data_IF_555268912112
#
_entry.id   IF_555268912112
#
_cell.length_a   1.000
_cell.length_b   1.000
_cell.length_c   1.000
_cell.angle_alpha   90.00
_cell.angle_beta   90.00
_cell.angle_gamma   90.00
#
_symmetry.space_group_name_H-M   'P 1'
#
loop_
_entity.id
_entity.type
_entity.pdbx_description
1 polymer ?
#
# COMPACT_ATOMS: atom_id res chain seq x y z
N UNK A 1 -15.92 8.73 -17.24
CA UNK A 1 -15.81 7.76 -15.77
C UNK A 1 -15.92 6.33 -16.13
N UNK A 2 -15.57 5.58 -15.05
CA UNK A 2 -15.85 4.28 -15.30
C UNK A 2 -17.56 3.98 -14.90
N UNK A 3 -17.84 2.41 -15.08
CA UNK A 3 -19.33 2.38 -14.81
C UNK A 3 -19.81 2.45 -13.82
N UNK A 4 -18.60 2.06 -12.78
CA UNK A 4 -18.32 2.04 -11.16
C UNK A 4 -18.39 3.58 -10.49
N UNK A 5 -18.18 4.12 -11.33
CA UNK A 5 -18.38 5.92 -10.44
C UNK A 5 -20.00 6.33 -10.88
N UNK A 6 -21.16 5.51 -11.38
CA UNK A 6 -22.40 5.69 -12.11
C UNK A 6 -23.24 5.56 -10.37
N UNK A 7 -24.40 6.62 -10.21
CA UNK A 7 -25.04 7.12 -8.88
C UNK A 7 -26.02 5.03 -8.81
N UNK A 8 -26.30 4.68 -10.14
CA UNK A 8 -26.71 3.36 -9.44
C UNK A 8 -25.86 2.12 -9.73
N UNK A 9 -24.77 2.43 -9.83
CA UNK A 9 -23.57 1.26 -9.22
C UNK A 9 -22.94 1.43 -7.75
N UNK A 10 -23.05 2.94 -7.49
CA UNK A 10 -22.60 3.03 -5.97
C UNK A 10 -24.12 2.69 -5.53
N UNK A 11 -25.08 2.73 -5.26
CA UNK A 11 -26.15 2.02 -4.99
C UNK A 11 -26.12 0.51 -4.78
N UNK A 12 -25.96 -0.01 -6.17
CA UNK A 12 -26.20 -1.53 -6.38
C UNK A 12 -25.43 -2.35 -5.29
N UNK A 13 -23.75 -1.65 -5.60
CA UNK A 13 -23.05 -2.41 -4.65
C UNK A 13 -22.41 -1.38 -3.21
N UNK A 14 -23.04 -0.42 -2.74
CA UNK A 14 -23.00 0.29 -1.37
C UNK A 14 -21.68 0.75 -1.28
N UNK A 15 -21.21 1.46 -2.44
CA UNK A 15 -19.81 1.75 -2.53
C UNK A 15 -19.47 2.68 -1.06
N UNK A 16 -18.23 2.39 -0.50
CA UNK A 16 -17.82 3.55 0.73
C UNK A 16 -16.60 4.22 -0.02
N UNK A 17 -16.73 5.62 -0.19
CA UNK A 17 -15.69 6.18 -0.93
C UNK A 17 -14.81 7.30 -0.18
N UNK A 18 -13.53 7.60 -0.22
CA UNK A 18 -12.72 8.72 0.85
C UNK A 18 -12.31 9.72 -0.63
N UNK A 19 -11.60 10.57 -0.27
CA UNK A 19 -10.76 11.60 -1.06
C UNK A 19 -9.07 11.82 -0.82
N UNK A 20 -8.62 11.69 -1.87
CA UNK A 20 -6.81 12.00 -1.13
C UNK A 20 -6.38 13.07 -2.25
N UNK A 21 -5.22 13.72 -2.18
CA UNK A 21 -4.44 14.33 -2.84
C UNK A 21 -3.89 13.54 -3.87
N UNK A 22 -3.80 13.88 -5.40
CA UNK A 22 -2.86 13.18 -5.96
C UNK A 22 -1.50 13.63 -6.26
N UNK A 23 -0.61 13.10 -5.84
CA UNK A 23 0.90 13.20 -5.72
C UNK A 23 1.31 13.94 -7.16
N UNK A 24 2.05 14.76 -7.64
CA UNK A 24 2.36 15.25 -8.36
C UNK A 24 1.58 16.36 -9.14
N UNK A 25 0.22 16.38 -8.69
CA UNK A 25 -1.07 17.05 -9.06
C UNK A 25 -1.32 18.46 -7.83
N UNK A 26 0.19 19.20 -7.63
CA UNK A 26 0.12 19.86 -6.74
C UNK A 26 1.06 21.21 -6.91
N UNK A 27 0.61 22.28 -6.85
CA UNK A 27 1.46 23.48 -7.44
C UNK A 27 0.86 24.87 -7.12
N UNK A 28 1.06 26.00 -7.20
CA UNK A 28 0.65 27.50 -7.12
C UNK A 28 0.72 27.96 -8.54
N UNK A 29 -0.38 28.20 -8.34
CA UNK A 29 -0.96 28.99 -9.82
C UNK A 29 -0.77 30.54 -10.04
N UNK A 30 -0.29 31.34 -10.53
CA UNK A 30 -0.14 32.97 -10.59
C UNK A 30 -1.86 33.19 -11.46
N UNK A 31 -2.42 34.43 -10.71
CA UNK A 31 -3.96 34.39 -10.83
C UNK A 31 -3.67 35.77 -10.80
N UNK A 32 -3.28 37.38 -11.59
CA UNK A 32 -2.96 38.39 -11.69
C UNK A 32 -1.86 38.42 -10.62
N UNK A 33 -1.93 38.97 -9.23
CA UNK A 33 -0.80 39.34 -8.42
C UNK A 33 -0.60 37.97 -7.37
N UNK A 34 -1.93 37.16 -7.57
CA UNK A 34 -1.83 36.11 -6.17
C UNK A 34 -1.47 35.16 -6.80
N UNK A 35 -0.40 34.63 -5.51
CA UNK A 35 -0.32 33.12 -5.99
C UNK A 35 -0.75 32.08 -4.74
N UNK A 36 -2.00 31.33 -6.12
CA UNK A 36 -2.73 30.50 -4.93
C UNK A 36 -2.16 28.89 -4.99
N UNK A 37 -2.78 28.34 -3.76
CA UNK A 37 -2.23 26.51 -3.97
C UNK A 37 -3.49 25.82 -4.51
N UNK A 38 -2.99 25.18 -4.96
CA UNK A 38 -4.05 24.14 -5.62
C UNK A 38 -3.38 22.51 -5.65
N UNK A 39 -4.32 21.66 -4.81
CA UNK A 39 -4.08 20.28 -5.04
C UNK A 39 -5.22 19.66 -5.45
N UNK A 40 -4.62 18.64 -6.76
CA UNK A 40 -5.74 18.43 -7.22
C UNK A 40 -6.46 16.92 -6.21
N UNK A 41 -7.61 16.66 -6.63
CA UNK A 41 -8.29 15.64 -5.34
C UNK A 41 -8.72 14.36 -6.18
N UNK A 42 -8.47 13.23 -5.21
CA UNK A 42 -9.29 11.96 -5.96
C UNK A 42 -10.42 11.37 -5.19
N UNK A 43 -11.30 10.94 -5.76
CA UNK A 43 -12.44 10.14 -4.96
C UNK A 43 -11.80 8.77 -5.46
N UNK A 44 -11.33 7.81 -4.19
CA UNK A 44 -11.25 6.51 -3.94
C UNK A 44 -11.43 5.63 -3.46
N UNK A 45 -12.82 4.42 -3.88
CA UNK A 45 -13.49 3.73 -3.33
C UNK A 45 -12.52 2.73 -2.32
N UNK A 46 -13.06 2.94 -0.59
CA UNK A 46 -12.01 1.83 0.31
C UNK A 46 -12.77 1.08 1.06
N UNK A 47 -14.18 0.78 0.26
CA UNK A 47 -15.15 -0.27 0.71
C UNK A 47 -16.49 -0.37 -0.15
N UNK A 48 -17.42 -1.79 0.23
CA UNK A 48 -18.07 -1.83 -0.56
C UNK A 48 -19.35 -2.67 0.52
N UNK A 49 -20.45 -2.76 -0.18
CA UNK A 49 -21.33 -4.06 1.18
C UNK A 49 -20.79 -5.40 1.33
N UNK A 50 -19.13 -5.82 0.76
CA UNK A 50 -18.60 -7.18 1.14
C UNK A 50 -17.67 -6.80 1.45
N UNK A 51 -16.73 -5.44 1.66
CA UNK A 51 -15.51 -5.15 2.18
C UNK A 51 -15.38 -3.99 2.82
N UNK A 52 -14.94 -4.15 4.09
CA UNK A 52 -15.26 -3.11 5.00
C UNK A 52 -13.67 -2.04 4.68
N UNK A 53 -13.52 -1.28 5.33
CA UNK A 53 -12.52 -0.21 5.38
C UNK A 53 -11.31 -0.39 5.76
N UNK A 54 -11.04 -1.67 6.83
CA UNK A 54 -10.62 -2.68 7.43
C UNK A 54 -9.93 -3.54 6.65
N UNK A 55 -10.67 -3.94 6.11
CA UNK A 55 -10.47 -4.80 4.67
C UNK A 55 -9.45 -3.91 3.45
N UNK A 56 -9.96 -3.06 3.47
CA UNK A 56 -9.13 -1.83 2.43
C UNK A 56 -7.89 -2.04 2.90
N UNK A 57 -7.63 -1.30 4.12
CA UNK A 57 -6.57 -1.60 4.95
C UNK A 57 -5.55 -2.29 4.57
N UNK A 58 -5.75 -3.39 5.12
CA UNK A 58 -5.56 -5.19 4.81
C UNK A 58 -5.11 -5.02 2.99
N UNK A 59 -5.87 -5.26 2.68
CA UNK A 59 -5.26 -5.19 1.05
C UNK A 59 -4.31 -4.08 0.69
N UNK A 60 -3.93 -3.13 1.50
CA UNK A 60 -2.69 -1.89 0.99
C UNK A 60 -2.10 -2.83 1.64
N UNK A 61 -1.90 -3.16 2.64
CA UNK A 61 -0.89 -4.14 3.70
C UNK A 61 -0.20 -5.07 2.94
N UNK A 62 -0.95 -5.69 1.83
CA UNK A 62 -0.39 -7.11 0.50
C UNK A 62 0.02 -6.55 -0.13
N UNK A 63 -0.07 -5.15 -0.77
CA UNK A 63 -0.31 -4.12 -1.66
C UNK A 63 1.59 -3.93 -1.54
N UNK A 64 1.86 -3.45 -0.65
CA UNK A 64 3.30 -3.66 0.11
C UNK A 64 4.06 -4.46 0.07
N UNK A 65 3.37 -5.50 0.52
CA UNK A 65 3.86 -6.97 0.58
C UNK A 65 4.57 -7.32 -0.99
N UNK A 66 3.46 -7.43 -1.95
CA UNK A 66 3.54 -7.50 -3.65
C UNK A 66 4.95 -6.63 -3.88
N UNK A 67 4.94 -5.40 -3.66
CA UNK A 67 5.55 -4.63 -4.33
C UNK A 67 7.31 -4.82 -3.80
N UNK A 68 6.78 -5.09 -2.47
CA UNK A 68 8.18 -5.44 -1.59
C UNK A 68 9.24 -6.61 -2.40
N UNK A 69 8.52 -7.92 -2.75
CA UNK A 69 8.91 -9.14 -2.99
C UNK A 69 8.66 -9.73 -4.51
N UNK A 70 7.75 -8.74 -5.03
CA UNK A 70 7.35 -9.33 -6.59
C UNK A 70 8.08 -8.46 -7.21
N UNK A 71 6.84 -7.31 -7.25
CA UNK A 71 7.08 -6.24 -8.73
C UNK A 71 8.30 -5.96 -9.42
N UNK A 72 9.24 -6.10 -8.11
CA UNK A 72 11.28 -5.61 -8.91
C UNK A 72 11.79 -6.11 -8.87
N UNK A 73 10.94 -7.72 -9.51
CA UNK A 73 12.05 -9.08 -9.56
C UNK A 73 13.10 -9.28 -9.07
N UNK A 74 13.49 -8.45 -7.63
CA UNK A 74 14.77 -8.39 -6.55
C UNK A 74 14.65 -9.97 -6.23
N UNK A 75 13.35 -10.96 -6.25
CA UNK A 75 13.79 -11.79 -5.41
C UNK A 75 13.19 -13.04 -6.31
N UNK A 76 13.04 -12.73 -8.00
CA UNK A 76 12.33 -13.58 -9.28
C UNK A 76 13.00 -14.90 -9.04
N UNK A 77 14.54 -15.13 -9.07
CA UNK A 77 15.04 -16.11 -9.52
C UNK A 77 14.56 -17.49 -7.92
N UNK A 78 14.64 -16.71 -6.90
CA UNK A 78 13.97 -17.90 -5.60
C UNK A 78 12.48 -17.96 -6.26
N UNK A 79 11.69 -17.57 -6.47
CA UNK A 79 10.57 -17.63 -6.76
C UNK A 79 10.20 -18.70 -8.02
N UNK A 80 11.00 -18.37 -8.82
CA UNK A 80 11.40 -19.51 -9.94
C UNK A 80 11.59 -20.78 -8.98
N UNK A 81 12.71 -20.75 -7.64
CA UNK A 81 12.76 -22.22 -7.76
C UNK A 81 11.86 -22.56 -6.62
N UNK A 82 11.33 -22.08 -5.82
CA UNK A 82 9.93 -22.33 -5.53
C UNK A 82 8.88 -22.99 -6.19
N UNK A 83 8.79 -22.56 -7.08
CA UNK A 83 7.39 -23.15 -7.96
C UNK A 83 8.20 -24.38 -8.98
N UNK A 84 9.27 -24.50 -9.26
CA UNK A 84 9.81 -25.66 -9.36
C UNK A 84 9.77 -26.97 -8.33
N UNK A 85 9.40 -26.47 -6.99
CA UNK A 85 9.55 -27.29 -6.02
C UNK A 85 7.78 -27.81 -6.10
N UNK A 86 6.88 -27.29 -6.95
CA UNK A 86 5.57 -27.01 -6.68
C UNK A 86 5.02 -25.75 -5.65
N UNK A 87 5.58 -24.85 -5.09
CA UNK A 87 5.35 -23.86 -4.28
C UNK A 87 4.95 -22.94 -5.07
N UNK A 88 3.69 -22.14 -5.17
CA UNK A 88 3.30 -21.44 -6.08
C UNK A 88 3.70 -20.04 -5.26
N UNK A 89 4.16 -19.26 -6.06
CA UNK A 89 4.69 -17.58 -5.28
C UNK A 89 3.71 -17.38 -4.62
N UNK A 90 2.69 -16.96 -4.87
CA UNK A 90 1.40 -16.59 -4.07
C UNK A 90 1.04 -16.94 -2.95
N UNK A 91 1.13 -18.29 -2.48
CA UNK A 91 1.22 -19.31 -1.50
C UNK A 91 2.41 -18.18 -0.39
N UNK A 92 3.52 -18.50 -0.92
CA UNK A 92 4.84 -17.35 0.03
C UNK A 92 4.14 -16.47 0.35
N UNK A 93 3.90 -15.43 -0.88
CA UNK A 93 3.54 -13.89 -0.46
C UNK A 93 2.10 -14.08 0.73
N UNK A 94 1.51 -15.21 0.68
CA UNK A 94 -0.04 -15.26 1.35
C UNK A 94 0.64 -15.33 2.86
N UNK A 95 1.54 -16.23 2.97
CA UNK A 95 2.43 -16.99 4.45
C UNK A 95 2.79 -15.77 4.69
N UNK A 96 4.13 -15.02 4.14
CA UNK A 96 4.51 -13.44 4.70
C UNK A 96 3.25 -12.64 5.53
N UNK A 97 2.26 -12.51 4.38
CA UNK A 97 1.05 -11.76 4.87
C UNK A 97 0.47 -12.16 6.25
N UNK A 98 0.20 -13.18 6.45
CA UNK A 98 -0.08 -13.83 7.68
C UNK A 98 0.30 -14.04 9.01
N UNK A 99 1.53 -14.21 8.72
CA UNK A 99 2.46 -14.54 9.60
C UNK A 99 3.87 -13.40 10.32
N UNK A 100 2.85 -12.22 10.67
CA UNK A 100 3.60 -11.05 11.04
C UNK A 100 4.61 -11.78 12.40
N UNK A 101 4.37 -12.53 12.70
CA UNK A 101 5.61 -12.69 13.85
C UNK A 101 7.12 -13.51 13.35
N UNK A 102 7.03 -13.53 12.23
CA UNK A 102 8.38 -13.59 11.37
C UNK A 102 9.05 -12.70 11.53
N UNK A 103 8.50 -11.32 11.28
CA UNK A 103 9.23 -9.70 10.68
C UNK A 103 9.80 -9.70 12.44
N UNK A 104 11.02 -8.75 11.98
CA UNK A 104 12.11 -8.06 12.99
C UNK A 104 11.29 -6.67 13.27
N UNK A 105 11.35 -6.32 14.39
CA UNK A 105 10.59 -5.34 15.32
C UNK A 105 10.84 -3.78 14.11
N UNK A 106 12.20 -3.75 13.53
CA UNK A 106 12.69 -3.07 12.57
C UNK A 106 11.12 -2.84 11.30
N UNK A 107 10.73 -3.75 10.83
CA UNK A 107 10.04 -4.21 9.89
C UNK A 107 8.46 -4.16 10.23
N UNK A 108 8.48 -4.71 11.40
CA UNK A 108 6.43 -4.49 12.25
C UNK A 108 6.48 -2.55 12.07
N UNK A 109 7.92 -2.23 12.33
CA UNK A 109 7.33 -0.82 12.66
C UNK A 109 7.00 0.55 11.09
N UNK A 110 7.60 0.05 10.60
CA UNK A 110 7.45 0.16 8.86
C UNK A 110 5.89 -0.15 7.95
N UNK A 111 6.03 -1.25 9.14
CA UNK A 111 4.23 -2.01 8.58
C UNK A 111 3.40 -0.92 8.98
N UNK A 112 3.14 -0.70 10.60
CA UNK A 112 2.67 0.22 11.39
C UNK A 112 2.58 1.13 10.97
N UNK A 113 4.11 1.82 10.69
CA UNK A 113 3.82 3.44 9.83
C UNK A 113 3.30 3.63 8.55
N UNK A 114 2.99 2.63 7.69
CA UNK A 114 2.49 2.35 6.09
C UNK A 114 0.65 2.18 7.15
N UNK A 115 0.25 1.53 7.49
CA UNK A 115 -1.18 1.51 7.95
C UNK A 115 -1.30 3.02 7.97
N UNK A 116 -0.60 3.37 8.97
CA UNK A 116 -1.33 4.85 9.82
C UNK A 116 -1.05 6.11 8.51
N UNK A 117 -0.22 5.66 7.84
CA UNK A 117 0.33 7.01 6.31
C UNK A 117 -1.20 6.88 5.60
N UNK A 118 -1.46 5.05 5.26
CA UNK A 118 -2.59 5.19 4.50
C UNK A 118 -3.99 5.75 5.12
N UNK A 119 -4.00 5.58 6.22
CA UNK A 119 -5.43 6.18 7.02
C UNK A 119 -5.54 7.94 6.83
N UNK A 120 -4.28 8.19 7.21
CA UNK A 120 -4.18 9.88 7.66
C UNK A 120 -3.91 10.20 6.08
N UNK A 121 -3.94 10.18 4.86
CA UNK A 121 -4.12 10.24 3.77
C UNK A 121 -5.50 10.44 3.17
N UNK A 122 -6.73 10.32 4.24
CA UNK A 122 -7.79 9.80 3.35
C UNK A 122 -8.62 11.04 4.20
N UNK A 123 -9.31 11.56 3.62
CA UNK A 123 -10.41 12.56 3.94
C UNK A 123 -11.61 12.07 3.26
N UNK A 124 -12.78 12.48 4.50
CA UNK A 124 -14.28 11.87 4.28
C UNK A 124 -14.74 12.54 3.34
N UNK A 125 -14.35 14.12 2.82
CA UNK A 125 -14.79 14.76 1.45
C UNK A 125 -14.14 15.38 1.21
N UNK A 126 -14.53 15.37 -0.42
CA UNK A 126 -13.92 16.72 -1.19
C UNK A 126 -13.87 17.87 -1.22
N UNK A 127 -14.41 18.67 -0.32
CA UNK A 127 -14.14 19.96 0.53
C UNK A 127 -13.37 20.25 1.73
N UNK A 128 -12.96 18.60 2.31
CA UNK A 128 -12.13 18.69 3.84
C UNK A 128 -10.52 18.75 2.82
N UNK A 129 -10.73 17.50 1.66
CA UNK A 129 -9.74 17.48 1.19
C UNK A 129 -8.73 18.69 0.57
N UNK A 130 -9.62 19.57 -0.22
CA UNK A 130 -9.29 20.58 -0.77
C UNK A 130 -8.75 21.74 0.32
N UNK A 131 -9.71 22.09 1.43
CA UNK A 131 -9.39 22.90 2.12
C UNK A 131 -8.03 22.64 3.00
N UNK A 132 -7.76 21.10 3.67
CA UNK A 132 -6.97 20.62 4.47
C UNK A 132 -5.94 20.39 3.56
N UNK A 133 -5.42 20.57 2.37
CA UNK A 133 -4.50 19.95 1.51
C UNK A 133 -3.54 21.83 1.57
N UNK A 134 -4.47 22.84 1.29
CA UNK A 134 -3.68 24.12 0.84
C UNK A 134 -3.40 24.76 1.91
N UNK A 135 -3.63 24.57 3.13
CA UNK A 135 -2.85 24.74 4.23
C UNK A 135 -1.57 25.34 4.47
N UNK A 136 -1.22 26.20 4.97
CA UNK A 136 0.43 26.52 5.36
C UNK A 136 1.09 25.38 6.00
N UNK A 137 2.19 24.37 5.61
CA UNK A 137 2.78 23.11 5.74
C UNK A 137 2.52 22.41 5.71
N UNK A 138 1.06 22.15 5.28
CA UNK A 138 0.58 21.19 4.78
C UNK A 138 0.69 21.11 3.66
N UNK A 139 0.45 22.09 2.70
CA UNK A 139 0.95 22.20 1.09
C UNK A 139 1.94 22.11 0.66
N UNK A 140 3.37 22.49 1.77
CA UNK A 140 4.52 22.61 1.27
C UNK A 140 4.92 20.67 1.12
N UNK A 141 4.42 20.40 2.49
CA UNK A 141 4.69 18.51 2.33
C UNK A 141 4.26 17.99 1.01
N UNK A 142 3.19 18.69 0.87
CA UNK A 142 1.96 17.71 -0.59
C UNK A 142 3.10 18.08 -1.47
N UNK A 143 3.60 19.40 -1.89
CA UNK A 143 4.51 19.27 -2.93
C UNK A 143 5.81 19.26 -3.18
N UNK A 144 6.13 18.72 -1.80
CA UNK A 144 7.81 17.96 -1.41
C UNK A 144 7.88 16.73 -2.08
N UNK A 145 6.59 16.09 -1.69
CA UNK A 145 6.06 14.72 -1.82
C UNK A 145 6.29 13.91 -0.27
N UNK A 146 6.29 14.30 0.86
CA UNK A 146 6.63 13.90 1.81
C UNK A 146 5.29 13.90 2.22
N UNK A 147 3.55 13.96 2.18
CA UNK A 147 2.47 13.77 2.38
C UNK A 147 2.11 13.49 0.83
N UNK A 148 1.29 12.31 0.76
CA UNK A 148 0.27 11.57 -0.61
C UNK A 148 0.32 10.66 -0.91
N UNK A 149 -0.12 10.20 -2.09
CA UNK A 149 0.23 8.65 -2.33
C UNK A 149 1.22 7.96 -2.92
N UNK A 150 2.36 8.30 -2.08
CA UNK A 150 3.90 7.81 -2.06
C UNK A 150 3.89 6.93 -0.98
N UNK A 151 2.78 6.77 0.11
CA UNK A 151 3.35 5.91 1.06
C UNK A 151 3.90 4.52 0.45
N UNK A 152 3.36 4.09 -0.44
CA UNK A 152 3.57 2.69 -0.64
C UNK A 152 4.75 2.43 -0.95
N UNK A 153 5.73 3.52 -1.81
CA UNK A 153 7.20 3.68 -2.41
C UNK A 153 7.99 3.73 -1.50
N UNK A 154 7.83 4.95 -0.61
CA UNK A 154 8.33 5.41 0.21
C UNK A 154 8.75 4.53 1.44
N UNK A 155 7.58 3.50 1.67
CA UNK A 155 7.74 2.28 2.85
C UNK A 155 8.09 1.02 2.44
N UNK A 156 8.42 0.85 0.79
CA UNK A 156 9.09 0.00 -0.07
C UNK A 156 10.47 0.14 0.37
N UNK A 157 10.82 1.53 -0.17
CA UNK A 157 11.90 1.86 -0.23
C UNK A 157 12.62 1.69 0.90
N UNK A 158 12.07 1.84 1.88
CA UNK A 158 12.36 1.45 4.02
C UNK A 158 12.80 0.22 4.02
N UNK A 159 11.73 -1.01 3.51
CA UNK A 159 11.86 -2.33 3.74
C UNK A 159 13.10 -2.61 3.16
N UNK A 160 13.72 -2.02 1.53
CA UNK A 160 14.78 -2.17 1.12
C UNK A 160 16.45 -2.29 1.94
N UNK A 161 16.15 -1.06 2.60
CA UNK A 161 17.16 -0.87 4.15
C UNK A 161 17.57 -2.18 4.30
N UNK A 162 16.18 -3.04 4.85
CA UNK A 162 16.46 -4.57 5.38
C UNK A 162 16.42 -5.76 4.58
N UNK A 163 17.31 -5.64 3.52
CA UNK A 163 17.65 -6.78 2.55
C UNK A 163 17.59 -8.01 3.68
N UNK A 164 18.40 -7.92 4.34
CA UNK A 164 18.85 -9.30 5.04
C UNK A 164 17.32 -9.66 5.93
N UNK A 165 16.54 -9.03 6.45
CA UNK A 165 15.87 -9.91 7.23
C UNK A 165 14.40 -9.66 5.75
N UNK A 166 14.56 -9.35 4.92
CA UNK A 166 13.42 -9.88 3.89
C UNK A 166 13.82 -10.99 3.30
N UNK A 167 14.95 -11.21 3.04
CA UNK A 167 15.77 -12.65 2.46
C UNK A 167 15.51 -13.64 4.12
N UNK A 168 15.75 -13.21 5.41
CA UNK A 168 15.26 -14.47 6.34
C UNK A 168 14.09 -14.68 6.03
N UNK A 169 13.24 -13.54 5.80
CA UNK A 169 11.42 -13.65 6.02
C UNK A 169 11.22 -14.75 5.22
N UNK A 170 12.05 -14.60 3.95
CA UNK A 170 11.73 -15.48 2.34
C UNK A 170 11.85 -16.79 3.10
N UNK A 171 13.64 -17.01 3.07
CA UNK A 171 13.68 -18.41 3.51
C UNK A 171 12.79 -18.80 4.91
N UNK A 172 12.28 -18.12 5.73
CA UNK A 172 11.79 -18.90 6.85
C UNK A 172 10.67 -19.28 6.11
N UNK A 173 9.65 -18.47 5.51
CA UNK A 173 8.28 -18.83 4.85
C UNK A 173 8.68 -20.22 3.74
N UNK A 174 9.56 -20.40 2.92
CA UNK A 174 9.35 -21.44 1.84
C UNK A 174 10.19 -22.62 2.99
N UNK A 175 10.93 -22.56 4.12
CA UNK A 175 11.11 -23.61 4.76
C UNK A 175 10.27 -24.31 5.56
N UNK A 176 8.98 -22.98 5.79
CA UNK A 176 7.46 -23.71 6.11
C UNK A 176 6.71 -24.48 5.48
N UNK A 177 6.59 -24.05 4.25
CA UNK A 177 5.79 -24.69 3.08
C UNK A 177 6.70 -25.37 2.69
N UNK A 178 7.67 -25.87 2.76
CA UNK A 178 8.05 -27.03 2.50
C UNK A 178 7.76 -28.63 3.53
N UNK A 179 7.76 -28.04 4.49
CA UNK A 179 7.52 -28.75 5.47
C UNK A 179 5.95 -29.20 5.48
N UNK A 180 5.45 -28.18 4.94
CA UNK A 180 3.44 -28.12 5.21
C UNK A 180 3.41 -29.43 4.05
N UNK A 181 4.32 -29.65 3.11
CA UNK A 181 4.00 -29.90 1.78
C UNK A 181 4.86 -31.58 1.52
N UNK A 182 5.74 -31.60 2.83
CA UNK A 182 5.97 -33.02 2.81
C UNK A 182 7.30 -33.10 1.58
N UNK A 183 7.85 -31.82 1.52
CA UNK A 183 9.35 -31.44 0.44
C UNK A 183 10.45 -31.98 1.45
N UNK A 184 10.37 -31.30 2.48
CA UNK A 184 11.81 -31.04 3.67
C UNK A 184 11.29 -32.35 4.86
N UNK A 185 11.95 -33.45 4.71
CA UNK A 185 11.60 -34.18 6.34
C UNK A 185 12.62 -33.81 7.29
N UNK A 186 12.19 -33.43 8.45
CA UNK A 186 13.06 -32.95 9.36
C UNK A 186 14.04 -33.82 9.61
N UNK A 187 15.41 -33.78 9.76
CA UNK A 187 16.74 -34.43 9.80
C UNK A 187 17.14 -33.88 11.32
#
# INVERSE_FOLDING_TARGET
>A
GTEMASPASREKFKLSTKYRVITGAVGKYQFGKDNIPICEVEEIIVGNKDMTFDDYVSCRVMDLIVETFHNNALFEEFFIGLEKLGIPEFDCLLYIYEHKEIYTKEMQEIITSFIKATKIGLYDTYEQAVEESVKPGRFEKHLSGEIGSLELVEHKAKLYYLLKDLVNVLLYSAKKLMKEKNILTES
#
